data_IF_402285591324
#
_entry.id   IF_402285591324
#
_cell.length_a   1.000
_cell.length_b   1.000
_cell.length_c   1.000
_cell.angle_alpha   90.00
_cell.angle_beta   90.00
_cell.angle_gamma   90.00
#
_symmetry.space_group_name_H-M   'P 1'
#
loop_
_entity.id
_entity.type
_entity.pdbx_description
1 polymer ?
#
# COMPACT_ATOMS: atom_id res chain seq x y z
N UNK A 1 25.48 16.91 -4.57
CA UNK A 1 24.34 17.94 -3.44
C UNK A 1 23.25 16.51 -3.80
N UNK A 2 22.78 15.44 -3.33
CA UNK A 2 21.98 14.26 -3.85
C UNK A 2 20.40 14.82 -2.74
N UNK A 3 19.61 15.81 -3.77
CA UNK A 3 18.24 15.40 -3.68
C UNK A 3 17.66 14.18 -3.58
N UNK A 4 17.48 13.26 -2.74
CA UNK A 4 16.85 12.16 -2.36
C UNK A 4 15.20 12.87 -2.23
N UNK A 5 14.36 13.46 -2.92
CA UNK A 5 13.23 13.88 -3.14
C UNK A 5 12.17 12.98 -2.94
N UNK A 6 12.43 12.18 -2.01
CA UNK A 6 11.20 11.73 -0.76
C UNK A 6 10.25 12.39 -0.59
N UNK A 7 9.43 13.10 -1.19
CA UNK A 7 8.04 13.58 -0.63
C UNK A 7 7.95 13.13 0.34
N UNK A 8 6.90 13.61 1.43
CA UNK A 8 6.57 13.08 2.61
C UNK A 8 6.19 12.53 2.14
N UNK A 9 5.93 10.89 2.36
CA UNK A 9 4.27 9.82 1.93
C UNK A 9 3.60 10.56 3.08
N UNK A 10 2.31 10.67 2.32
CA UNK A 10 1.08 11.28 2.95
C UNK A 10 1.12 10.14 3.87
N UNK A 11 0.34 10.55 5.16
CA UNK A 11 -0.30 9.78 6.14
C UNK A 11 -1.38 9.09 5.40
N UNK A 12 -1.74 7.24 6.29
CA UNK A 12 -2.53 6.53 5.90
C UNK A 12 -3.66 7.08 6.35
N UNK A 13 -4.08 8.36 6.98
CA UNK A 13 -4.86 8.70 6.99
C UNK A 13 -5.51 9.87 5.84
N UNK A 14 -4.53 10.14 5.47
CA UNK A 14 -4.69 11.26 4.25
C UNK A 14 -4.75 10.32 2.60
N UNK A 15 -4.65 9.44 2.82
CA UNK A 15 -4.55 8.33 1.73
C UNK A 15 -5.64 7.42 1.95
N UNK A 16 -6.46 7.39 2.90
CA UNK A 16 -7.42 6.36 3.30
C UNK A 16 -8.82 6.86 3.88
N UNK A 17 -10.13 6.56 3.19
CA UNK A 17 -10.65 7.16 4.21
C UNK A 17 -11.11 5.82 5.63
N UNK A 18 -11.41 6.61 7.15
CA UNK A 18 -11.26 5.83 8.04
C UNK A 18 -11.51 4.17 8.06
N UNK A 19 -12.87 3.42 7.45
CA UNK A 19 -13.51 2.70 7.03
C UNK A 19 -12.86 1.71 6.50
N UNK A 20 -11.90 2.24 5.72
CA UNK A 20 -11.12 1.54 4.47
C UNK A 20 -9.57 1.15 5.04
N UNK A 21 -9.14 2.12 6.33
CA UNK A 21 -8.30 1.67 6.83
C UNK A 21 -7.75 0.01 7.45
N UNK A 22 -8.39 -0.16 8.35
CA UNK A 22 -8.07 -1.65 8.65
C UNK A 22 -7.91 -2.49 7.38
N UNK A 23 -8.66 -3.04 6.78
CA UNK A 23 -8.82 -3.67 5.53
C UNK A 23 -7.20 -3.33 4.52
N UNK A 24 -7.21 -1.89 4.43
CA UNK A 24 -5.69 -2.37 3.81
C UNK A 24 -4.48 -2.10 5.02
N UNK A 25 -4.81 -2.40 6.10
CA UNK A 25 -3.31 -2.72 7.27
C UNK A 25 -3.22 -3.97 6.84
N UNK A 26 -4.25 -5.09 7.44
CA UNK A 26 -4.22 -6.30 7.07
C UNK A 26 -3.89 -6.66 5.80
N UNK A 27 -4.09 -6.04 4.65
CA UNK A 27 -2.96 -6.07 3.19
C UNK A 27 -1.58 -6.50 3.45
N UNK A 28 -1.26 -5.14 4.16
CA UNK A 28 0.19 -4.38 4.20
C UNK A 28 0.95 -5.78 4.98
N UNK A 29 0.24 -6.29 6.50
CA UNK A 29 0.74 -6.57 7.39
C UNK A 29 1.10 -8.06 6.56
N UNK A 30 -0.22 -8.99 6.04
CA UNK A 30 -0.04 -10.35 5.16
C UNK A 30 1.19 -10.22 4.19
N UNK A 31 1.07 -8.85 3.55
CA UNK A 31 2.37 -9.05 2.72
C UNK A 31 3.85 -9.06 3.34
N UNK A 32 3.87 -8.00 4.65
CA UNK A 32 5.12 -8.10 5.07
C UNK A 32 5.55 -9.62 6.01
N UNK A 33 4.35 -10.16 6.00
CA UNK A 33 4.96 -11.50 6.74
C UNK A 33 4.79 -12.29 5.88
N UNK A 34 4.36 -12.61 4.30
CA UNK A 34 4.80 -13.46 3.53
C UNK A 34 6.36 -13.13 3.08
N UNK A 35 6.93 -11.78 3.29
CA UNK A 35 8.01 -11.18 2.71
C UNK A 35 9.04 -12.10 3.99
N UNK A 36 8.76 -12.03 4.88
CA UNK A 36 9.49 -12.29 6.01
C UNK A 36 9.76 -13.86 6.14
N UNK A 37 8.81 -14.45 5.83
CA UNK A 37 8.74 -15.95 5.66
C UNK A 37 9.01 -16.54 4.24
N UNK A 38 9.71 -15.49 3.41
CA UNK A 38 9.58 -15.99 2.28
C UNK A 38 8.73 -16.31 1.17
N UNK A 39 7.47 -16.78 1.68
CA UNK A 39 7.08 -17.55 0.96
C UNK A 39 6.08 -16.67 -0.18
N UNK A 40 6.99 -16.86 -1.29
CA UNK A 40 6.38 -15.94 -2.42
C UNK A 40 5.14 -16.30 -2.86
N UNK A 41 4.44 -17.29 -2.85
CA UNK A 41 2.87 -16.86 -3.27
C UNK A 41 2.40 -16.29 -2.58
N UNK A 42 2.45 -15.97 -1.14
CA UNK A 42 1.33 -15.68 -0.27
C UNK A 42 1.85 -14.27 -0.56
N UNK A 43 2.96 -13.74 -1.11
CA UNK A 43 3.85 -12.59 -1.53
C UNK A 43 2.71 -11.91 -2.34
N UNK A 44 2.20 -12.66 -3.46
CA UNK A 44 2.04 -12.43 -4.70
C UNK A 44 0.52 -12.28 -4.21
N UNK A 45 0.05 -13.40 -3.91
CA UNK A 45 -1.15 -13.04 -3.38
C UNK A 45 -1.83 -11.79 -2.83
N UNK A 46 -1.21 -11.51 -1.71
CA UNK A 46 -1.13 -10.46 -1.23
C UNK A 46 -0.94 -8.98 -2.01
N UNK A 47 0.11 -8.95 -2.77
CA UNK A 47 0.34 -7.91 -3.50
C UNK A 47 -1.11 -7.75 -4.86
N UNK A 48 -1.87 -9.06 -5.53
CA UNK A 48 -2.54 -8.54 -6.16
C UNK A 48 -4.22 -8.43 -6.03
N UNK A 49 -4.15 -8.94 -4.49
CA UNK A 49 -5.46 -8.50 -3.77
C UNK A 49 -5.13 -6.63 -3.28
N UNK A 50 -4.00 -6.34 -2.67
CA UNK A 50 -3.66 -4.86 -2.42
C UNK A 50 -3.81 -4.23 -3.55
N UNK A 51 -2.95 -4.54 -5.01
CA UNK A 51 -3.67 -4.15 -6.62
C UNK A 51 -4.96 -3.86 -6.42
N UNK A 52 -5.80 -5.02 -6.32
CA UNK A 52 -7.32 -4.82 -6.62
C UNK A 52 -7.73 -4.11 -5.91
N UNK A 53 -8.01 -4.10 -4.55
CA UNK A 53 -8.07 -2.89 -3.59
C UNK A 53 -7.92 -1.41 -3.84
N UNK A 54 -6.42 -1.27 -3.82
CA UNK A 54 -6.47 0.33 -4.71
C UNK A 54 -7.02 0.59 -6.03
N UNK A 55 -7.02 -0.57 -7.12
CA UNK A 55 -7.67 0.30 -8.14
C UNK A 55 -9.32 -0.03 -7.73
N UNK A 56 -10.11 -0.71 -6.82
CA UNK A 56 -11.40 -0.42 -7.04
C UNK A 56 -11.46 1.14 -6.33
N UNK A 57 -10.70 0.92 -5.06
CA UNK A 57 -10.91 2.71 -4.53
C UNK A 57 -10.71 4.16 -5.35
N UNK A 58 -9.75 3.77 -6.23
CA UNK A 58 -10.02 4.56 -7.09
C UNK A 58 -11.02 4.87 -8.10
N UNK A 59 -11.81 4.00 -8.77
CA UNK A 59 -12.81 3.21 -9.77
C UNK A 59 -13.77 4.05 -8.82
N UNK A 60 -14.21 4.04 -7.81
CA UNK A 60 -15.00 4.45 -6.61
C UNK A 60 -14.83 5.56 -6.44
N UNK A 61 -13.82 6.41 -6.82
CA UNK A 61 -13.29 8.23 -6.19
C UNK A 61 -13.17 8.75 -4.98
N UNK A 62 -12.82 7.35 -4.30
CA UNK A 62 -12.99 7.11 -3.18
C UNK A 62 -11.34 8.01 -2.22
N UNK A 63 -10.13 7.59 -3.32
CA UNK A 63 -8.85 8.25 -2.81
C UNK A 63 -8.70 8.84 -4.00
N UNK A 64 -7.21 10.23 -4.18
CA UNK A 64 -7.28 10.42 -5.56
C UNK A 64 -6.56 9.63 -6.50
N UNK A 65 -5.66 10.38 -7.23
CA UNK A 65 -4.50 9.39 -8.39
C UNK A 65 -3.50 9.43 -7.63
N UNK A 66 -3.04 10.24 -6.77
CA UNK A 66 -1.69 10.94 -5.88
C UNK A 66 -2.44 9.84 -4.95
N UNK A 67 -3.18 9.45 -4.26
CA UNK A 67 -3.28 8.47 -3.68
C UNK A 67 -3.25 7.26 -3.92
N UNK A 68 -3.68 6.49 -4.78
CA UNK A 68 -3.57 5.40 -5.33
C UNK A 68 -1.98 5.01 -5.59
N UNK A 69 -1.46 6.10 -5.82
CA UNK A 69 -0.20 5.87 -6.54
C UNK A 69 0.69 5.84 -5.20
N UNK A 70 0.50 6.38 -4.70
CA UNK A 70 1.43 5.97 -2.81
C UNK A 70 1.05 4.78 -2.50
N UNK A 71 -0.34 4.31 -2.39
CA UNK A 71 -0.64 3.35 -2.47
C UNK A 71 0.14 2.00 -3.03
N UNK A 72 0.11 2.36 -3.70
CA UNK A 72 0.66 0.93 -4.77
C UNK A 72 2.14 1.19 -4.19
N UNK A 73 2.79 2.16 -4.08
CA UNK A 73 4.49 2.01 -3.74
C UNK A 73 4.53 1.30 -2.23
N UNK A 74 3.41 1.75 -1.68
CA UNK A 74 3.42 1.06 -0.49
C UNK A 74 3.41 -0.99 -0.62
N UNK A 75 3.05 -1.18 -1.56
CA UNK A 75 2.64 -2.42 -1.73
C UNK A 75 4.08 -2.61 -2.49
N UNK A 76 4.66 -2.02 -3.48
CA UNK A 76 6.06 -2.73 -3.65
C UNK A 76 7.13 -2.85 -2.83
N UNK A 77 7.35 -1.69 -1.95
CA UNK A 77 8.36 -2.08 -1.12
C UNK A 77 7.90 -1.90 0.64
N UNK A 78 6.80 -3.16 1.05
CA UNK A 78 6.33 -2.76 2.08
C UNK A 78 7.06 -2.67 3.50
N UNK A 79 8.03 -2.70 3.17
CA UNK A 79 9.95 -2.91 4.27
C UNK A 79 10.22 -0.82 4.48
N UNK A 80 9.33 -0.51 3.81
CA UNK A 80 9.10 1.06 5.01
C UNK A 80 9.12 0.88 5.72
N UNK A 81 10.12 0.97 6.86
CA UNK A 81 10.41 1.13 7.90
C UNK A 81 11.12 2.90 8.48
N UNK A 82 9.81 3.20 8.97
CA UNK A 82 9.76 4.21 9.64
C UNK A 82 10.05 4.24 11.23
#
# INVERSE_FOLDING_TARGET
MTKSGIEPQRSLEELLPEKLREGWLRTLADRREAYRTKDEKKAEAAFQYGLGFVHALYQAELVSAGARDDLRELLISPDIRR
#
